data_IF_475988487005
#
_entry.id   IF_475988487005
#
_cell.length_a   1.000
_cell.length_b   1.000
_cell.length_c   1.000
_cell.angle_alpha   90.00
_cell.angle_beta   90.00
_cell.angle_gamma   90.00
#
_symmetry.space_group_name_H-M   'P 1'
#
loop_
_entity.id
_entity.type
_entity.pdbx_description
1 polymer ?
#
# COMPACT_ATOMS: atom_id res chain seq x y z
N UNK A 1 -28.02 38.66 -7.07
CA UNK A 1 -26.73 38.05 -6.97
C UNK A 1 -26.47 37.70 -8.39
N UNK A 2 -24.79 37.95 -8.99
CA UNK A 2 -24.64 36.95 -10.40
C UNK A 2 -24.48 35.79 -10.57
N UNK A 3 -24.63 35.58 -11.76
CA UNK A 3 -24.93 33.81 -12.09
C UNK A 3 -23.38 33.74 -11.87
N UNK A 4 -22.07 34.30 -11.77
CA UNK A 4 -21.31 33.78 -12.04
C UNK A 4 -20.67 33.69 -10.65
N UNK A 5 -21.02 34.47 -9.71
CA UNK A 5 -20.85 34.28 -7.96
C UNK A 5 -21.46 32.96 -7.48
N UNK A 6 -22.82 32.62 -7.71
CA UNK A 6 -23.62 31.30 -7.42
C UNK A 6 -22.55 30.38 -8.09
N UNK A 7 -22.42 30.58 -9.17
CA UNK A 7 -20.97 29.24 -9.84
C UNK A 7 -20.30 28.99 -9.01
N UNK A 8 -19.29 30.08 -9.05
CA UNK A 8 -17.95 29.75 -7.66
C UNK A 8 -18.99 29.33 -6.51
N UNK A 9 -19.98 29.53 -6.16
CA UNK A 9 -20.45 29.55 -4.37
C UNK A 9 -20.95 27.80 -4.50
N UNK A 10 -21.67 27.16 -5.80
CA UNK A 10 -21.88 26.01 -6.35
C UNK A 10 -20.68 25.08 -6.22
N UNK A 11 -19.48 25.53 -7.03
CA UNK A 11 -18.41 24.63 -7.33
C UNK A 11 -17.86 24.52 -5.86
N UNK A 12 -17.77 25.62 -4.82
CA UNK A 12 -17.48 25.44 -3.29
C UNK A 12 -18.37 24.33 -2.62
N UNK A 13 -19.66 24.06 -2.74
CA UNK A 13 -20.02 23.58 -2.06
C UNK A 13 -20.46 21.78 -2.56
N UNK A 14 -19.88 21.54 -3.51
CA UNK A 14 -19.46 20.97 -4.89
C UNK A 14 -18.33 20.04 -4.72
N UNK A 15 -17.05 20.77 -3.62
CA UNK A 15 -16.09 20.38 -3.64
C UNK A 15 -14.99 20.42 -4.92
N UNK A 16 -15.64 21.37 -5.31
CA UNK A 16 -14.69 21.32 -7.24
C UNK A 16 -13.53 22.32 -7.41
N UNK A 17 -13.01 22.61 -6.23
CA UNK A 17 -11.92 23.49 -5.81
C UNK A 17 -11.03 23.66 -7.04
N UNK A 18 -10.42 23.00 -8.02
CA UNK A 18 -9.45 23.17 -8.64
C UNK A 18 -10.49 23.49 -10.36
N UNK A 19 -11.19 23.02 -10.21
CA UNK A 19 -12.20 24.00 -10.97
C UNK A 19 -12.70 25.48 -10.81
N UNK A 20 -13.33 25.33 -9.53
CA UNK A 20 -13.11 26.87 -9.10
C UNK A 20 -12.06 27.99 -9.37
N UNK A 21 -10.83 27.27 -8.96
CA UNK A 21 -9.50 28.38 -8.59
C UNK A 21 -9.44 28.39 -10.16
N UNK A 22 -9.72 27.53 -10.88
CA UNK A 22 -9.18 27.64 -12.91
C UNK A 22 -9.85 28.03 -13.70
N UNK A 23 -11.67 28.55 -13.41
CA UNK A 23 -12.48 28.82 -13.79
C UNK A 23 -12.07 29.87 -14.97
N UNK A 24 -12.11 31.14 -14.22
CA UNK A 24 -11.49 32.32 -14.91
C UNK A 24 -10.88 32.33 -16.64
N UNK A 25 -9.74 31.74 -16.22
CA UNK A 25 -8.73 31.45 -17.16
C UNK A 25 -9.31 30.53 -18.02
N UNK A 26 -10.68 29.78 -17.76
CA UNK A 26 -10.98 29.14 -18.92
C UNK A 26 -11.88 29.84 -19.61
N UNK A 27 -12.98 30.45 -18.86
CA UNK A 27 -13.84 31.50 -19.27
C UNK A 27 -12.92 32.65 -20.29
N UNK A 28 -12.12 33.04 -19.73
CA UNK A 28 -11.22 33.77 -21.00
C UNK A 28 -10.75 33.22 -22.45
N UNK A 29 -10.47 32.35 -21.98
CA UNK A 29 -9.36 30.91 -23.28
C UNK A 29 -11.36 30.93 -24.33
N UNK A 30 -12.56 30.88 -23.61
CA UNK A 30 -13.49 30.74 -24.25
C UNK A 30 -14.20 31.56 -25.26
N UNK A 31 -13.91 33.19 -24.26
CA UNK A 31 -14.46 34.42 -24.89
C UNK A 31 -13.37 34.89 -26.07
N UNK A 32 -12.00 34.63 -25.77
CA UNK A 32 -11.30 34.68 -26.97
C UNK A 32 -10.93 34.05 -28.17
N UNK A 33 -12.27 32.53 -28.24
CA UNK A 33 -12.46 31.87 -29.27
C UNK A 33 -11.20 30.63 -29.41
N UNK A 34 -10.20 30.66 -28.51
CA UNK A 34 -9.33 29.81 -28.24
C UNK A 34 -9.44 28.65 -28.19
N UNK A 35 -10.39 28.25 -27.08
CA UNK A 35 -11.13 27.64 -26.48
C UNK A 35 -12.44 26.94 -26.76
N UNK A 36 -13.23 25.43 -27.66
CA UNK A 36 -14.45 25.21 -27.29
C UNK A 36 -14.61 25.00 -25.30
N UNK A 37 -16.03 25.38 -25.39
CA UNK A 37 -16.79 25.02 -23.94
C UNK A 37 -16.49 23.62 -24.45
N UNK A 38 -16.43 22.82 -25.07
CA UNK A 38 -16.15 20.94 -24.34
C UNK A 38 -15.26 20.56 -23.93
N UNK A 39 -14.12 21.44 -24.73
CA UNK A 39 -12.96 20.99 -24.53
C UNK A 39 -12.86 22.28 -22.99
N UNK A 40 -12.92 23.15 -22.59
CA UNK A 40 -12.92 23.87 -21.80
C UNK A 40 -13.68 22.72 -20.58
N UNK A 41 -14.28 22.06 -20.37
CA UNK A 41 -15.08 21.64 -19.49
C UNK A 41 -14.48 19.79 -19.25
N UNK A 42 -13.90 19.57 -20.60
CA UNK A 42 -13.39 18.26 -20.27
C UNK A 42 -11.92 18.62 -19.59
N UNK A 43 -10.97 19.63 -19.82
CA UNK A 43 -10.06 20.04 -19.04
C UNK A 43 -9.76 20.12 -17.44
N UNK A 44 -10.97 20.76 -17.27
CA UNK A 44 -11.48 21.30 -15.99
C UNK A 44 -12.16 20.24 -15.37
N UNK A 45 -12.37 19.19 -15.78
CA UNK A 45 -13.21 17.71 -15.21
C UNK A 45 -11.95 17.07 -14.77
N UNK A 46 -10.60 16.99 -15.89
CA UNK A 46 -9.53 16.45 -15.64
C UNK A 46 -8.64 16.79 -14.48
N UNK A 47 -8.73 18.07 -14.23
CA UNK A 47 -8.08 19.11 -12.66
C UNK A 47 -8.73 18.08 -11.47
N UNK A 48 -10.21 17.86 -11.87
CA UNK A 48 -11.11 17.53 -10.09
C UNK A 48 -10.44 16.05 -9.91
N UNK A 49 -10.64 15.44 -11.49
CA UNK A 49 -10.59 13.99 -11.01
C UNK A 49 -8.94 13.41 -10.65
N UNK A 50 -7.84 14.17 -11.27
CA UNK A 50 -6.41 13.95 -11.41
C UNK A 50 -6.48 14.27 -9.12
N UNK A 51 -6.00 15.69 -9.20
CA UNK A 51 -6.97 15.88 -7.87
C UNK A 51 -7.12 14.78 -6.83
N UNK A 52 -7.74 14.28 -7.11
CA UNK A 52 -9.30 13.49 -6.32
C UNK A 52 -8.77 11.72 -6.40
N UNK A 53 -7.96 11.96 -7.79
CA UNK A 53 -7.16 10.19 -7.43
C UNK A 53 -5.60 10.50 -6.80
N UNK A 54 -5.20 11.78 -6.78
CA UNK A 54 -3.79 12.37 -5.78
C UNK A 54 -3.99 12.30 -4.50
N UNK A 55 -5.28 12.76 -3.82
CA UNK A 55 -5.40 12.58 -2.29
C UNK A 55 -5.98 11.13 -1.83
N UNK A 56 -6.62 10.38 -2.77
CA UNK A 56 -6.94 8.83 -2.35
C UNK A 56 -5.84 7.91 -2.38
N UNK A 57 -4.46 8.35 -3.37
CA UNK A 57 -3.36 7.48 -3.37
C UNK A 57 -2.76 8.24 -2.30
N UNK A 58 -2.77 9.23 -1.77
CA UNK A 58 -2.08 10.00 -0.97
C UNK A 58 -3.05 9.36 0.95
N UNK A 59 -3.99 8.70 0.72
CA UNK A 59 -4.73 8.68 1.93
C UNK A 59 -4.35 6.99 1.90
N UNK A 60 -4.32 6.53 0.64
CA UNK A 60 -3.71 4.79 0.70
C UNK A 60 -2.44 4.30 1.46
N UNK A 61 -1.44 5.30 0.68
CA UNK A 61 0.15 5.73 2.24
C UNK A 61 0.02 5.79 2.75
N UNK A 62 -0.81 7.12 3.36
CA UNK A 62 -1.02 7.07 4.85
C UNK A 62 -1.43 6.15 5.91
N UNK A 63 -2.69 5.58 5.06
CA UNK A 63 -3.02 4.58 6.24
C UNK A 63 -1.98 3.61 6.44
N UNK A 64 -1.58 2.76 5.33
CA UNK A 64 -0.33 2.22 5.51
C UNK A 64 0.53 1.46 6.11
N UNK A 65 0.66 2.11 7.07
CA UNK A 65 1.12 2.21 8.47
C UNK A 65 2.59 2.09 8.25
N UNK A 66 3.57 2.43 7.33
CA UNK A 66 4.99 2.26 6.72
C UNK A 66 5.63 2.91 7.40
N UNK A 67 6.97 2.14 7.99
CA UNK A 67 7.86 2.62 8.72
C UNK A 67 8.49 4.09 8.31
N UNK A 68 8.87 4.34 6.76
CA UNK A 68 9.49 5.13 6.27
C UNK A 68 8.56 5.35 5.17
N UNK A 69 9.35 6.10 4.18
CA UNK A 69 8.33 6.62 2.84
C UNK A 69 9.52 6.32 1.70
N UNK A 70 10.20 5.21 1.65
CA UNK A 70 11.64 5.37 0.57
C UNK A 70 11.04 4.50 -0.82
N UNK A 71 11.05 5.16 -1.82
CA UNK A 71 10.72 4.40 -2.63
C UNK A 71 11.74 3.58 -3.25
N UNK A 72 11.52 2.55 -4.34
CA UNK A 72 12.60 1.62 -5.01
C UNK A 72 13.61 2.45 -5.73
N UNK A 73 13.66 3.56 -6.53
CA UNK A 73 14.68 4.39 -6.82
C UNK A 73 15.79 5.08 -5.32
N UNK A 74 15.18 4.88 -4.34
CA UNK A 74 16.06 5.51 -3.46
C UNK A 74 17.03 3.91 -3.04
N UNK A 75 16.79 2.99 -3.19
CA UNK A 75 17.98 1.65 -2.83
C UNK A 75 18.92 1.56 -3.72
N UNK A 76 20.02 1.60 -3.50
CA UNK A 76 21.22 1.38 -4.05
C UNK A 76 21.95 -0.39 -3.95
N UNK A 77 21.21 -0.78 -5.72
CA UNK A 77 21.63 -1.52 -6.00
C UNK A 77 23.20 -2.16 -6.36
N UNK A 78 23.99 -1.18 -6.23
CA UNK A 78 25.44 -0.84 -6.64
C UNK A 78 25.89 -2.06 -5.06
N UNK A 79 25.07 -1.17 -4.00
CA UNK A 79 26.04 -1.47 -2.48
C UNK A 79 25.61 -3.30 -1.86
N UNK A 80 24.30 -3.80 -3.02
CA UNK A 80 24.17 -4.97 -2.51
C UNK A 80 24.09 -5.90 -4.10
N UNK A 81 24.81 -6.10 -4.80
CA UNK A 81 24.87 -6.82 -6.53
C UNK A 81 24.27 -8.70 -5.79
N UNK A 82 24.19 -8.95 -4.33
CA UNK A 82 23.82 -10.26 -4.62
C UNK A 82 22.15 -9.97 -4.68
N UNK A 83 21.62 -8.78 -5.18
CA UNK A 83 19.92 -8.48 -5.27
C UNK A 83 19.92 -8.50 -6.85
N UNK A 84 18.92 -9.10 -7.14
CA UNK A 84 18.58 -8.80 -9.06
C UNK A 84 17.55 -7.83 -8.87
N UNK A 85 18.14 -7.03 -9.38
CA UNK A 85 17.41 -5.66 -9.74
C UNK A 85 16.03 -5.91 -10.48
N UNK A 86 16.74 -6.84 -11.62
CA UNK A 86 15.38 -6.81 -12.53
C UNK A 86 14.49 -7.53 -11.81
N UNK A 87 14.69 -8.49 -10.85
CA UNK A 87 13.49 -8.97 -10.63
C UNK A 87 12.24 -7.96 -9.71
N UNK A 88 13.19 -7.09 -9.07
CA UNK A 88 12.35 -6.57 -7.88
C UNK A 88 11.63 -5.53 -8.94
N UNK A 89 12.43 -4.87 -10.21
CA UNK A 89 11.50 -3.99 -11.24
C UNK A 89 10.80 -5.06 -11.90
N UNK A 90 9.95 -5.97 -11.94
CA UNK A 90 9.35 -6.84 -12.03
C UNK A 90 8.16 -7.11 -11.13
N UNK A 91 8.59 -6.79 -9.71
CA UNK A 91 7.62 -7.10 -8.70
C UNK A 91 6.84 -5.35 -8.59
N UNK A 92 7.92 -4.58 -8.98
CA UNK A 92 7.00 -3.39 -9.38
C UNK A 92 5.72 -2.83 -10.52
N UNK A 93 5.94 -3.99 -10.98
CA UNK A 93 4.85 -3.97 -12.12
C UNK A 93 3.48 -4.02 -11.62
N UNK A 94 3.30 -5.00 -10.22
CA UNK A 94 2.39 -5.32 -9.32
C UNK A 94 1.51 -6.68 -10.05
N UNK A 95 2.57 -7.32 -11.08
CA UNK A 95 1.26 -8.51 -11.51
C UNK A 95 1.09 -9.50 -10.78
N UNK A 96 2.35 -9.65 -9.68
CA UNK A 96 2.13 -10.32 -8.68
C UNK A 96 0.74 -10.61 -7.63
N UNK A 97 -0.11 -9.43 -7.97
CA UNK A 97 -1.49 -8.68 -7.20
C UNK A 97 -2.23 -9.42 -7.70
N UNK A 98 -2.34 -10.01 -9.08
CA UNK A 98 -3.62 -10.48 -9.69
C UNK A 98 -3.36 -12.06 -9.67
N UNK A 99 -1.98 -12.31 -9.78
CA UNK A 99 -1.68 -13.72 -9.52
C UNK A 99 -2.04 -14.47 -8.48
N UNK A 100 -2.27 -13.48 -6.93
CA UNK A 100 -2.31 -13.64 -5.86
C UNK A 100 -0.59 -14.44 -5.39
N UNK A 101 0.05 -14.20 -5.74
CA UNK A 101 1.07 -14.42 -5.38
C UNK A 101 1.85 -13.99 -3.96
N UNK A 102 2.51 -14.63 -3.15
CA UNK A 102 3.41 -14.18 -1.80
C UNK A 102 4.68 -13.82 -2.47
N UNK A 103 5.25 -12.85 -1.71
CA UNK A 103 6.25 -11.93 -1.85
C UNK A 103 7.30 -12.74 -0.35
N UNK A 104 8.48 -13.51 -0.67
CA UNK A 104 9.48 -13.31 0.73
C UNK A 104 10.70 -13.04 0.28
N UNK A 105 11.47 -12.05 1.72
CA UNK A 105 12.65 -11.92 1.12
C UNK A 105 13.61 -12.58 2.27
N UNK A 106 14.43 -13.47 1.99
CA UNK A 106 15.16 -13.89 2.80
C UNK A 106 16.51 -13.36 2.84
N UNK A 107 17.35 -13.07 4.04
CA UNK A 107 18.54 -12.62 4.28
C UNK A 107 18.78 -12.24 5.39
N UNK A 108 20.28 -11.62 5.57
CA UNK A 108 21.08 -11.24 6.90
C UNK A 108 20.43 -10.02 6.70
N UNK A 109 20.89 -9.49 8.31
CA UNK A 109 20.27 -8.09 8.89
C UNK A 109 21.01 -6.79 7.85
N UNK A 110 20.24 -5.98 7.49
CA UNK A 110 20.88 -4.70 6.70
C UNK A 110 21.12 -5.00 5.54
N UNK A 111 20.40 -6.18 4.70
CA UNK A 111 20.42 -6.19 3.38
C UNK A 111 19.39 -5.59 2.20
N UNK A 112 18.32 -4.35 3.63
CA UNK A 112 17.70 -3.70 2.97
C UNK A 112 15.95 -3.94 2.22
N UNK A 113 15.93 -5.47 2.80
CA UNK A 113 14.66 -6.67 2.90
C UNK A 113 13.66 -5.55 3.07
N UNK A 114 13.50 -4.91 4.63
CA UNK A 114 12.79 -3.90 4.55
C UNK A 114 12.39 -3.11 3.99
N UNK A 115 13.58 -2.24 3.73
CA UNK A 115 13.47 -1.40 2.34
C UNK A 115 12.64 -1.84 0.78
N UNK A 116 13.09 -2.66 0.25
CA UNK A 116 12.49 -3.04 -0.32
C UNK A 116 10.93 -3.77 -0.83
N UNK A 117 10.41 -4.14 0.61
CA UNK A 117 9.14 -4.72 1.08
C UNK A 117 8.42 -3.83 1.62
N UNK A 118 9.05 -2.16 2.06
CA UNK A 118 8.15 -0.94 1.97
C UNK A 118 8.41 -0.45 0.68
N UNK A 119 9.40 0.03 -0.59
CA UNK A 119 8.76 0.15 -1.46
C UNK A 119 7.67 -0.52 -2.58
N UNK A 120 7.62 -1.98 -2.36
CA UNK A 120 6.61 -2.26 -3.30
C UNK A 120 5.51 -2.24 -2.54
N UNK A 121 4.97 -2.23 -0.88
CA UNK A 121 3.79 -1.94 -0.71
C UNK A 121 3.82 -0.54 -0.72
N UNK A 122 4.60 0.49 -0.81
CA UNK A 122 4.11 2.09 -1.30
C UNK A 122 3.99 1.63 -2.91
N UNK A 123 4.52 1.63 -3.75
CA UNK A 123 3.76 1.37 -4.90
C UNK A 123 2.42 0.99 -4.98
N UNK A 124 2.03 -0.42 -4.39
CA UNK A 124 0.85 -1.25 -4.42
C UNK A 124 -0.60 -0.07 -4.17
N UNK A 125 0.24 0.84 -2.91
CA UNK A 125 -0.75 2.22 -2.16
C UNK A 125 -1.28 2.97 -3.05
N UNK A 126 -0.06 3.37 -3.76
CA UNK A 126 0.01 4.56 -4.95
C UNK A 126 -0.86 3.91 -5.95
N UNK A 127 -1.13 2.94 -6.43
CA UNK A 127 -2.28 1.94 -7.39
C UNK A 127 -3.46 1.46 -6.76
N UNK A 128 -3.55 2.06 -5.19
CA UNK A 128 -5.02 2.34 -4.79
C UNK A 128 -5.14 0.77 -3.85
N UNK A 129 -4.37 0.13 -4.03
CA UNK A 129 -4.33 -1.40 -3.36
C UNK A 129 -3.97 -1.22 -1.50
N UNK A 130 -4.69 -2.10 -1.14
CA UNK A 130 -5.55 -1.87 0.55
C UNK A 130 -4.50 -2.54 0.85
N UNK A 131 -3.38 -1.47 1.28
CA UNK A 131 -1.81 -2.22 1.89
C UNK A 131 -1.32 -1.53 3.24
N UNK A 132 -1.21 -2.86 4.09
CA UNK A 132 -0.76 -2.27 5.50
C UNK A 132 0.52 -3.27 5.65
N UNK A 133 0.99 -2.52 6.75
CA UNK A 133 2.30 -2.58 7.23
C UNK A 133 2.54 -3.21 8.35
N UNK A 134 3.19 -4.15 9.09
CA UNK A 134 3.10 -4.50 10.28
C UNK A 134 4.51 -4.94 11.24
N UNK A 135 4.91 -5.20 12.19
CA UNK A 135 6.35 -6.16 12.39
C UNK A 135 5.56 -7.46 12.83
N UNK A 136 6.48 -8.33 12.66
CA UNK A 136 5.52 -10.18 12.96
C UNK A 136 5.62 -9.56 14.66
N UNK A 137 6.49 -9.49 14.95
CA UNK A 137 5.98 -8.79 16.74
C UNK A 137 4.81 -8.30 17.05
N UNK A 138 5.15 -7.06 16.43
CA UNK A 138 3.34 -6.14 17.08
C UNK A 138 1.89 -6.82 16.56
N UNK A 139 2.22 -8.24 15.32
CA UNK A 139 0.92 -8.81 14.61
C UNK A 139 0.78 -9.87 15.83
N UNK A 140 2.16 -10.29 16.68
CA UNK A 140 1.81 -11.42 17.16
C UNK A 140 1.18 -11.24 18.51
N UNK A 141 1.74 -9.64 19.18
CA UNK A 141 1.27 -9.19 20.22
C UNK A 141 -0.47 -8.79 20.15
N UNK A 142 -0.84 -8.32 19.29
CA UNK A 142 -2.11 -7.87 18.70
C UNK A 142 -2.94 -9.20 18.57
N UNK A 143 -2.52 -10.10 18.26
CA UNK A 143 -3.51 -11.56 18.12
C UNK A 143 -3.21 -12.01 19.35
N UNK A 144 -2.51 -12.29 19.88
CA UNK A 144 -2.05 -13.29 21.30
C UNK A 144 -3.67 -11.92 22.32
N UNK A 145 -3.53 -10.84 22.26
CA UNK A 145 -4.47 -9.61 22.85
C UNK A 145 -5.76 -10.11 22.46
N UNK A 146 -6.16 -10.55 21.22
CA UNK A 146 -7.29 -10.73 20.72
C UNK A 146 -8.14 -11.90 20.97
N UNK A 147 -6.47 -12.59 20.99
CA UNK A 147 -7.08 -14.46 21.71
C UNK A 147 -7.72 -14.38 22.98
N UNK A 148 -7.34 -13.23 24.07
CA UNK A 148 -7.74 -13.07 25.62
C UNK A 148 -8.85 -12.47 26.00
N UNK A 149 -8.70 -11.55 24.68
CA UNK A 149 -10.59 -10.73 24.58
C UNK A 149 -11.57 -11.50 24.19
N UNK A 150 -11.53 -13.23 23.83
CA UNK A 150 -12.41 -13.88 22.47
C UNK A 150 -12.73 -13.22 21.18
N UNK A 151 -12.01 -12.17 20.80
CA UNK A 151 -11.97 -11.17 19.72
C UNK A 151 -11.00 -11.56 18.54
N UNK A 152 -10.30 -12.87 18.86
CA UNK A 152 -9.26 -13.41 17.71
C UNK A 152 -9.59 -13.39 16.17
N UNK A 153 -11.14 -13.71 15.99
CA UNK A 153 -11.67 -13.62 14.58
C UNK A 153 -11.67 -12.81 13.88
N UNK A 154 -12.44 -11.33 14.75
CA UNK A 154 -12.61 -9.89 14.35
C UNK A 154 -11.30 -9.17 14.44
N UNK A 155 -10.01 -9.43 14.78
CA UNK A 155 -9.00 -9.22 14.50
C UNK A 155 -8.16 -10.03 13.62
N UNK A 156 -8.07 -11.35 13.02
CA UNK A 156 -7.84 -12.23 11.55
C UNK A 156 -8.14 -11.90 10.63
N UNK A 157 -9.81 -11.19 10.78
CA UNK A 157 -10.47 -10.39 9.72
C UNK A 157 -10.25 -9.20 9.52
N UNK A 158 -9.63 -8.37 10.26
CA UNK A 158 -8.94 -7.02 10.04
C UNK A 158 -8.20 -7.04 9.29
N UNK A 159 -6.94 -7.80 9.55
CA UNK A 159 -5.66 -8.27 8.49
C UNK A 159 -6.19 -8.56 7.01
N UNK A 160 -7.09 -9.89 7.52
CA UNK A 160 -7.54 -10.29 5.68
C UNK A 160 -8.28 -9.36 5.37
N UNK A 161 -8.44 -7.54 5.58
CA UNK A 161 -9.23 -6.74 4.79
C UNK A 161 -8.20 -6.15 3.66
N UNK A 162 -6.71 -6.23 3.54
CA UNK A 162 -6.00 -5.91 2.99
C UNK A 162 -5.47 -6.67 1.89
N UNK A 163 -5.45 -6.12 0.70
CA UNK A 163 -4.89 -6.75 -0.59
C UNK A 163 -3.58 -7.50 -0.12
N UNK A 164 -2.74 -6.62 0.27
CA UNK A 164 -1.18 -6.53 0.60
C UNK A 164 -0.73 -6.34 1.90
N UNK A 165 -0.51 -7.29 2.82
CA UNK A 165 -0.08 -7.43 3.86
C UNK A 165 1.41 -7.33 3.82
N UNK A 166 2.12 -6.69 4.41
CA UNK A 166 3.42 -6.90 4.41
C UNK A 166 4.03 -7.27 5.88
N UNK A 167 4.51 -8.23 6.16
CA UNK A 167 4.69 -8.84 7.53
C UNK A 167 6.63 -8.40 7.66
N UNK A 168 6.81 -7.68 8.76
CA UNK A 168 8.26 -7.91 8.43
C UNK A 168 8.42 -8.75 9.65
N UNK A 169 9.93 -8.59 9.72
CA UNK A 169 11.28 -9.24 10.49
C UNK A 169 10.80 -10.82 11.19
N UNK A 170 10.23 -11.44 10.63
CA UNK A 170 9.79 -13.25 10.96
C UNK A 170 10.88 -13.60 10.96
N UNK A 171 11.34 -14.26 12.61
CA UNK A 171 12.45 -14.60 13.22
C UNK A 171 13.45 -14.41 13.69
N UNK A 172 12.91 -12.96 13.79
CA UNK A 172 14.33 -12.21 15.10
C UNK A 172 14.41 -12.41 16.61
N UNK A 173 13.03 -12.84 16.92
CA UNK A 173 13.01 -13.07 18.04
C UNK A 173 12.59 -14.89 17.79
N UNK A 174 12.89 -15.55 19.09
CA UNK A 174 11.77 -16.88 19.27
C UNK A 174 10.43 -17.15 19.02
N UNK A 175 10.19 -17.82 18.47
CA UNK A 175 8.32 -17.79 18.04
C UNK A 175 8.03 -19.15 19.40
N UNK A 176 7.31 -18.32 19.74
CA UNK A 176 6.45 -19.62 20.38
C UNK A 176 5.28 -20.48 19.81
N UNK A 177 5.00 -21.45 19.99
CA UNK A 177 4.25 -22.20 19.65
C UNK A 177 2.57 -21.93 19.27
N UNK A 178 2.32 -20.65 20.25
CA UNK A 178 0.92 -19.85 20.15
C UNK A 178 1.21 -19.32 19.22
N UNK A 179 2.31 -18.27 18.93
CA UNK A 179 2.65 -17.47 18.26
C UNK A 179 2.61 -18.19 16.55
N UNK A 180 3.61 -19.29 16.70
CA UNK A 180 3.38 -19.99 15.13
C UNK A 180 1.80 -20.06 14.92
N UNK A 181 0.80 -20.56 15.41
CA UNK A 181 -0.10 -21.13 15.20
C UNK A 181 -1.42 -20.01 14.79
N UNK A 182 -0.94 -18.64 15.55
CA UNK A 182 -1.55 -17.73 15.10
C UNK A 182 -1.72 -17.03 13.98
N UNK A 183 -0.20 -16.96 13.93
CA UNK A 183 0.52 -16.52 12.35
C UNK A 183 -0.21 -17.47 11.25
N UNK A 184 0.01 -18.92 11.82
CA UNK A 184 -0.94 -19.97 10.72
C UNK A 184 -1.59 -20.23 10.52
N UNK A 185 -2.86 -19.58 11.60
CA UNK A 185 -4.44 -19.27 11.22
C UNK A 185 -4.33 -17.61 10.00
N UNK A 186 -3.66 -17.04 10.28
CA UNK A 186 -3.95 -15.61 9.41
C UNK A 186 -3.06 -15.99 8.05
N UNK A 187 -2.32 -16.97 8.20
CA UNK A 187 -1.57 -17.07 6.73
C UNK A 187 -2.31 -17.95 5.87
N UNK A 188 -3.10 -18.73 6.56
CA UNK A 188 -4.19 -20.18 5.69
C UNK A 188 -5.76 -19.20 5.79
N UNK A 189 -5.78 -18.17 6.23
CA UNK A 189 -6.84 -17.32 5.71
C UNK A 189 -7.10 -16.31 4.91
N UNK A 190 -5.51 -15.81 4.40
CA UNK A 190 -5.39 -15.14 3.50
C UNK A 190 -4.78 -15.97 1.93
N UNK A 191 -4.65 -17.21 2.48
CA UNK A 191 -4.04 -18.47 0.71
C UNK A 191 -5.08 -18.40 -0.09
N UNK A 192 -4.27 -18.07 -1.41
CA UNK A 192 -4.67 -18.01 -2.20
C UNK A 192 -5.92 -16.84 -2.62
N UNK A 193 -6.50 -15.77 -1.61
CA UNK A 193 -6.88 -14.70 -2.05
C UNK A 193 -6.63 -13.40 -1.91
N UNK A 194 -5.12 -12.98 -0.95
CA UNK A 194 -4.89 -12.31 -0.86
C UNK A 194 -3.13 -12.30 -0.74
N UNK A 195 -2.56 -11.12 -1.43
CA UNK A 195 -0.54 -11.02 -0.80
C UNK A 195 -0.13 -11.25 0.04
N UNK A 196 0.74 -11.70 0.56
CA UNK A 196 1.56 -11.55 1.85
C UNK A 196 2.90 -10.95 1.44
N UNK A 197 3.86 -10.12 2.04
CA UNK A 197 4.87 -9.92 1.54
C UNK A 197 5.54 -10.00 3.18
N UNK A 198 6.72 -10.91 3.01
CA UNK A 198 7.06 -11.31 4.47
C UNK A 198 8.39 -10.70 4.59
N UNK A 199 9.59 -10.33 5.20
CA UNK A 199 10.84 -9.83 5.32
C UNK A 199 11.32 -11.28 6.53
N UNK A 200 12.54 -12.25 6.27
CA UNK A 200 13.30 -12.48 7.87
C UNK A 200 14.78 -12.27 7.38
N UNK A 201 15.69 -12.93 8.39
CA UNK A 201 16.64 -12.98 8.85
C UNK A 201 17.04 -14.88 8.87
N UNK A 202 15.98 -15.89 8.60
CA UNK A 202 15.86 -17.10 8.70
C UNK A 202 15.80 -17.60 7.50
N UNK A 203 16.91 -18.75 7.19
CA UNK A 203 17.01 -19.67 6.56
C UNK A 203 15.61 -20.76 6.23
N UNK A 204 15.34 -21.24 5.40
CA UNK A 204 14.03 -22.02 5.50
C UNK A 204 14.37 -23.47 6.06
N UNK A 205 15.13 -23.77 6.45
CA UNK A 205 15.90 -25.11 6.68
C UNK A 205 15.85 -24.94 8.58
N UNK A 206 15.57 -23.48 8.83
CA UNK A 206 15.64 -23.55 10.45
C UNK A 206 13.74 -23.42 10.91
N UNK A 207 13.05 -22.85 9.91
CA UNK A 207 11.55 -23.02 9.84
C UNK A 207 10.69 -24.26 9.98
N UNK A 208 11.25 -25.63 9.71
CA UNK A 208 11.19 -26.64 10.13
C UNK A 208 11.09 -27.14 11.81
N UNK A 209 11.89 -26.35 12.44
CA UNK A 209 11.96 -26.24 13.76
C UNK A 209 10.93 -25.59 14.55
N UNK A 210 9.70 -24.51 13.82
CA UNK A 210 8.49 -24.19 14.03
C UNK A 210 7.26 -24.91 14.16
N UNK A 211 7.77 -25.67 13.72
CA UNK A 211 6.39 -26.64 13.34
C UNK A 211 5.70 -26.05 12.46
N UNK A 212 6.26 -25.20 11.25
CA UNK A 212 5.25 -24.53 10.63
C UNK A 212 5.79 -25.26 9.48
N UNK A 213 5.01 -26.49 8.42
CA UNK A 213 5.30 -26.54 7.77
C UNK A 213 3.45 -25.75 6.76
N UNK A 214 4.34 -25.19 6.11
CA UNK A 214 3.77 -24.04 4.81
C UNK A 214 3.56 -25.68 3.44
#
# INVERSE_FOLDING_TARGET
MNNYVKLLNNLEELGLLNIKASIDKYIDLINSGNKSIVDALYELSNLEINAKSDRAMQACVKVANFPFLKEVTDFDFDFQPAINKQQILDLMTLRFIENKENILFVGSSGVGKTHLATSIGIECAKHRYSTYFISFQDLISQLKKALSENRLDIRLRHFCKYKILIIDEIGYLPIDIDAANLFFQLISKRYEKHCTIITTNTNFSKWSNFDLVL
#
